data_IF_460221009197
#
_entry.id   IF_460221009197
#
_cell.length_a   1.000
_cell.length_b   1.000
_cell.length_c   1.000
_cell.angle_alpha   90.00
_cell.angle_beta   90.00
_cell.angle_gamma   90.00
#
_symmetry.space_group_name_H-M   'P 1'
#
loop_
_entity.id
_entity.type
_entity.pdbx_description
1 polymer ?
#
# COMPACT_ATOMS: atom_id res chain seq x y z
N UNK A 1 -5.25 25.62 -1.63
CA UNK A 1 -3.92 25.60 -0.95
C UNK A 1 -3.48 24.09 -1.52
N UNK A 2 -4.21 22.95 -1.41
CA UNK A 2 -3.97 21.86 -1.39
C UNK A 2 -3.64 21.31 -2.99
N UNK A 3 -4.89 21.44 -3.44
CA UNK A 3 -4.86 20.96 -4.84
C UNK A 3 -4.28 22.04 -6.03
N UNK A 4 -3.69 22.97 -5.24
CA UNK A 4 -2.22 24.39 -6.04
C UNK A 4 -0.86 23.48 -5.99
N UNK A 5 -0.57 22.82 -4.88
CA UNK A 5 0.94 22.17 -4.66
C UNK A 5 1.19 20.69 -5.34
N UNK A 6 -0.28 19.84 -5.08
CA UNK A 6 -0.18 19.47 -6.28
C UNK A 6 -0.15 19.17 -8.07
N UNK A 7 -1.16 19.74 -8.37
CA UNK A 7 -0.56 20.90 -9.40
C UNK A 7 0.71 21.49 -9.79
N UNK A 8 1.32 21.98 -9.26
CA UNK A 8 2.98 22.59 -8.75
C UNK A 8 3.73 21.40 -9.20
N UNK A 9 3.38 20.46 -8.46
CA UNK A 9 4.81 19.27 -8.45
C UNK A 9 4.97 18.35 -10.04
N UNK A 10 4.09 18.57 -10.31
CA UNK A 10 3.37 17.88 -11.56
C UNK A 10 3.44 18.39 -12.99
N UNK A 11 3.39 20.21 -12.98
CA UNK A 11 4.10 20.82 -13.99
C UNK A 11 5.40 20.64 -14.24
N UNK A 12 6.33 20.61 -13.13
CA UNK A 12 7.60 20.75 -13.21
C UNK A 12 8.19 19.21 -13.82
N UNK A 13 7.67 18.07 -13.91
CA UNK A 13 7.69 16.95 -15.02
C UNK A 13 7.88 17.00 -16.37
N UNK A 14 7.03 18.07 -16.94
CA UNK A 14 6.42 17.98 -18.21
C UNK A 14 7.43 19.14 -19.10
N UNK A 15 7.95 20.03 -18.26
CA UNK A 15 8.85 21.43 -19.30
C UNK A 15 9.82 20.73 -19.54
N UNK A 16 10.67 19.36 -19.56
CA UNK A 16 12.70 19.54 -20.19
C UNK A 16 11.56 18.78 -21.06
N UNK A 17 11.66 19.56 -22.17
CA UNK A 17 12.23 19.43 -23.57
C UNK A 17 11.15 18.78 -25.13
N UNK A 18 10.88 20.28 -25.23
CA UNK A 18 10.99 20.28 -27.33
C UNK A 18 10.80 21.61 -27.05
N UNK A 19 12.00 21.50 -28.40
CA UNK A 19 12.80 22.99 -29.07
C UNK A 19 12.25 23.08 -30.60
N UNK A 20 11.60 24.00 -30.66
CA UNK A 20 11.53 24.64 -32.44
C UNK A 20 11.03 24.02 -33.40
N UNK A 21 10.31 24.18 -33.80
CA UNK A 21 10.22 25.35 -35.53
C UNK A 21 9.01 26.21 -35.69
N UNK A 22 9.62 27.14 -36.12
CA UNK A 22 8.42 27.95 -36.99
C UNK A 22 7.75 27.75 -38.45
N UNK A 23 6.76 27.82 -38.26
CA UNK A 23 6.01 28.04 -39.92
C UNK A 23 4.88 28.91 -39.61
N UNK A 24 5.25 30.51 -40.23
CA UNK A 24 4.03 31.33 -40.64
C UNK A 24 3.53 30.78 -41.87
N UNK A 25 2.40 30.84 -42.51
CA UNK A 25 1.76 31.40 -43.53
C UNK A 25 0.48 31.80 -43.50
N UNK A 26 -0.10 33.25 -43.57
CA UNK A 26 -1.15 33.69 -43.66
C UNK A 26 -2.37 33.09 -45.43
N UNK A 27 -3.28 33.25 -44.99
CA UNK A 27 -4.04 34.32 -46.11
C UNK A 27 -5.30 34.40 -46.03
N UNK A 28 -6.39 35.23 -45.84
CA UNK A 28 -7.43 36.03 -46.20
C UNK A 28 -8.50 35.14 -46.90
N UNK A 29 -9.70 35.60 -45.85
CA UNK A 29 -10.75 36.73 -46.72
C UNK A 29 -11.76 36.63 -47.51
N UNK A 30 -13.16 36.65 -47.19
CA UNK A 30 -14.02 36.79 -47.99
C UNK A 30 -15.63 35.99 -48.28
N UNK A 31 -16.31 36.91 -47.50
CA UNK A 31 -18.04 36.42 -48.27
C UNK A 31 -18.99 36.05 -48.33
N UNK A 32 -19.81 35.93 -47.74
CA UNK A 32 -21.48 35.42 -47.66
C UNK A 32 -22.15 36.44 -48.61
N UNK A 33 -23.53 36.23 -48.98
CA UNK A 33 -24.34 35.33 -48.96
C UNK A 33 -25.52 34.81 -49.84
N UNK A 34 -26.35 33.93 -49.80
CA UNK A 34 -27.90 34.14 -49.54
C UNK A 34 -28.80 32.60 -50.71
N UNK A 35 -29.64 32.55 -50.09
CA UNK A 35 -31.08 31.94 -50.99
C UNK A 35 -31.13 30.32 -50.65
N UNK A 36 -32.57 30.06 -50.00
CA UNK A 36 -33.15 29.10 -49.80
C UNK A 36 -33.19 27.92 -51.00
N UNK A 37 -34.12 26.63 -50.35
CA UNK A 37 -35.20 26.14 -50.32
C UNK A 37 -35.16 24.92 -49.38
N UNK A 38 -36.23 24.09 -48.53
CA UNK A 38 -37.20 24.40 -48.54
C UNK A 38 -37.01 22.71 -48.90
N UNK A 39 -37.25 21.87 -48.03
CA UNK A 39 -37.43 20.10 -48.03
C UNK A 39 -37.31 19.19 -47.28
N UNK A 40 -38.13 18.93 -46.21
CA UNK A 40 -38.86 17.70 -45.45
C UNK A 40 -37.94 16.93 -44.81
N UNK A 41 -39.23 16.50 -43.61
CA UNK A 41 -38.91 15.07 -42.60
C UNK A 41 -38.22 15.63 -41.57
N UNK A 42 -38.64 15.89 -40.65
CA UNK A 42 -38.33 15.22 -39.10
C UNK A 42 -38.31 13.52 -38.93
N UNK A 43 -37.16 13.01 -39.02
CA UNK A 43 -37.01 12.32 -37.79
C UNK A 43 -36.04 12.33 -36.92
N UNK A 44 -36.02 12.76 -35.73
CA UNK A 44 -35.15 13.00 -34.61
C UNK A 44 -34.57 11.63 -34.26
N UNK A 45 -33.91 11.16 -35.11
CA UNK A 45 -33.46 10.25 -34.91
C UNK A 45 -31.94 10.48 -33.84
N UNK A 46 -32.02 10.39 -32.53
CA UNK A 46 -31.07 10.20 -31.09
C UNK A 46 -30.15 9.81 -32.20
N UNK A 47 -28.59 10.44 -32.06
CA UNK A 47 -27.56 10.14 -32.78
C UNK A 47 -27.10 9.99 -30.87
N UNK A 48 -27.27 8.93 -30.87
CA UNK A 48 -26.40 8.78 -29.22
C UNK A 48 -25.27 7.56 -30.14
N UNK A 49 -24.58 8.90 -30.43
CA UNK A 49 -22.77 8.25 -30.79
C UNK A 49 -22.53 7.16 -29.70
N UNK A 50 -22.51 6.27 -29.95
CA UNK A 50 -21.61 5.27 -29.27
C UNK A 50 -20.28 5.66 -28.76
N UNK A 51 -19.71 5.98 -27.65
CA UNK A 51 -18.63 5.99 -27.40
C UNK A 51 -17.60 5.48 -27.81
N UNK A 52 -16.44 5.29 -29.17
CA UNK A 52 -15.73 4.60 -29.21
C UNK A 52 -14.72 4.32 -28.45
N UNK A 53 -14.78 2.69 -27.71
CA UNK A 53 -13.71 1.83 -26.89
C UNK A 53 -12.27 2.74 -27.20
N UNK A 54 -11.88 3.99 -26.38
CA UNK A 54 -10.60 3.91 -25.93
C UNK A 54 -9.64 2.83 -25.81
N UNK A 55 -8.59 3.22 -27.27
CA UNK A 55 -7.97 1.85 -26.67
C UNK A 55 -7.23 1.59 -25.28
N UNK A 56 -6.34 1.15 -24.42
CA UNK A 56 -5.41 0.98 -23.49
C UNK A 56 -4.55 1.81 -23.13
N UNK A 57 -3.85 1.95 -24.75
CA UNK A 57 -2.44 2.85 -24.86
C UNK A 57 -2.87 4.56 -24.79
N UNK A 58 -4.32 4.83 -24.93
CA UNK A 58 -4.48 6.35 -24.66
C UNK A 58 -5.00 6.38 -23.06
N UNK A 59 -5.09 5.54 -22.36
CA UNK A 59 -5.03 6.25 -21.39
C UNK A 59 -3.84 6.09 -20.05
N UNK A 60 -3.73 7.06 -19.02
CA UNK A 60 -2.65 6.52 -18.10
C UNK A 60 -3.04 6.01 -16.96
N UNK A 61 -2.49 4.75 -17.16
CA UNK A 61 -2.35 3.51 -16.17
C UNK A 61 -1.45 4.13 -14.57
N UNK A 62 -2.58 3.97 -13.67
CA UNK A 62 -1.31 4.47 -12.61
C UNK A 62 -1.77 3.01 -11.16
N UNK A 63 -0.64 2.67 -11.14
CA UNK A 63 -0.66 1.32 -10.38
C UNK A 63 -0.75 1.68 -8.86
N UNK A 64 -1.38 1.03 -8.35
CA UNK A 64 -1.83 1.49 -6.85
C UNK A 64 -1.86 -0.15 -5.85
N UNK A 65 -0.29 -0.02 -5.09
CA UNK A 65 0.25 -1.18 -4.14
C UNK A 65 -0.40 -0.60 -2.98
N UNK A 66 -0.86 -2.03 -1.89
CA UNK A 66 -1.47 -1.70 -0.68
C UNK A 66 -0.75 -2.34 -0.16
N UNK A 67 -0.69 -1.88 1.35
CA UNK A 67 0.55 -2.07 2.44
C UNK A 67 0.01 -1.68 3.82
N UNK A 68 0.48 -2.47 4.47
CA UNK A 68 0.21 -1.94 6.31
C UNK A 68 0.86 -0.89 6.37
N UNK A 69 2.47 -0.58 5.55
CA UNK A 69 3.22 0.75 6.62
C UNK A 69 2.76 1.51 5.82
N UNK A 70 2.47 1.61 4.39
CA UNK A 70 2.09 2.79 3.33
C UNK A 70 0.69 1.81 2.61
N UNK A 71 -0.02 2.38 3.43
CA UNK A 71 -2.14 2.02 2.77
C UNK A 71 -2.06 1.42 1.37
N UNK A 72 -1.29 3.08 0.21
CA UNK A 72 -1.61 3.05 -0.52
C UNK A 72 -0.48 4.09 -1.91
N UNK A 73 0.16 3.04 -2.18
CA UNK A 73 1.42 3.82 -3.00
C UNK A 73 1.07 3.54 -4.94
N UNK A 74 0.62 4.90 -5.03
CA UNK A 74 0.17 5.29 -6.13
C UNK A 74 1.44 6.07 -7.33
N UNK A 75 1.60 5.09 -8.62
CA UNK A 75 2.62 5.58 -9.63
C UNK A 75 1.86 5.53 -11.05
N UNK A 76 2.48 6.06 -11.59
CA UNK A 76 1.96 6.43 -13.32
C UNK A 76 2.83 5.71 -14.18
N UNK A 77 2.64 5.04 -15.01
CA UNK A 77 3.49 4.45 -16.23
C UNK A 77 4.34 5.63 -16.70
N UNK A 78 3.65 6.47 -17.10
CA UNK A 78 5.02 7.42 -17.88
C UNK A 78 5.81 7.91 -17.96
N UNK A 79 5.78 7.90 -16.33
CA UNK A 79 7.66 8.82 -15.49
C UNK A 79 8.42 7.72 -15.75
N UNK A 80 9.23 8.15 -16.21
CA UNK A 80 10.74 6.94 -16.22
C UNK A 80 11.14 6.57 -15.11
N UNK A 81 11.32 8.02 -14.17
CA UNK A 81 11.75 7.54 -12.50
C UNK A 81 10.67 7.51 -11.66
N UNK A 82 10.49 7.40 -10.34
CA UNK A 82 9.54 7.10 -9.10
C UNK A 82 9.13 8.77 -8.72
N UNK A 83 9.62 9.81 -10.05
CA UNK A 83 9.53 11.45 -9.71
C UNK A 83 7.50 11.45 -9.68
N UNK A 84 6.90 10.72 -10.11
CA UNK A 84 5.48 10.66 -9.70
C UNK A 84 4.58 9.79 -8.82
N UNK A 85 5.52 9.20 -8.12
CA UNK A 85 5.24 8.24 -7.11
C UNK A 85 4.03 8.84 -5.46
N UNK A 86 3.22 8.54 -5.69
CA UNK A 86 2.44 9.19 -4.00
C UNK A 86 1.88 8.35 -3.35
N UNK A 87 2.43 8.08 -1.75
CA UNK A 87 2.28 7.18 -0.90
C UNK A 87 1.29 7.91 0.15
N UNK A 88 0.74 7.05 0.94
CA UNK A 88 -0.32 7.24 2.23
C UNK A 88 0.40 6.51 3.12
N UNK A 89 0.39 7.04 4.10
CA UNK A 89 0.99 6.13 5.46
C UNK A 89 -0.40 5.56 6.22
N UNK A 90 0.02 3.71 6.35
CA UNK A 90 -0.96 3.10 6.71
C UNK A 90 -0.81 3.09 8.86
N UNK A 91 0.13 3.36 9.04
CA UNK A 91 0.87 2.93 10.52
C UNK A 91 -0.39 3.89 11.39
N UNK A 92 -1.03 5.22 11.44
CA UNK A 92 -1.85 5.51 12.31
C UNK A 92 -3.56 4.13 12.15
N UNK A 93 -3.79 4.10 10.93
CA UNK A 93 -4.98 3.03 10.96
C UNK A 93 -4.67 1.86 11.17
N UNK A 94 -3.37 0.98 11.19
CA UNK A 94 -3.29 0.30 11.75
C UNK A 94 -3.17 -0.14 13.31
N UNK A 95 -3.08 0.84 14.09
CA UNK A 95 -2.93 1.54 15.51
C UNK A 95 -3.92 1.65 15.88
N UNK A 96 -4.92 2.50 15.34
CA UNK A 96 -6.08 2.02 15.44
C UNK A 96 -6.86 0.99 15.03
N UNK A 97 -6.87 0.03 14.40
CA UNK A 97 -7.13 -1.18 14.52
C UNK A 97 -6.47 -2.05 15.52
N UNK A 98 -5.67 -1.84 16.20
CA UNK A 98 -4.73 -2.87 16.89
C UNK A 98 -5.19 -2.23 18.05
N UNK A 99 -5.62 -1.39 18.34
CA UNK A 99 -6.38 -0.49 20.08
C UNK A 99 -7.79 -0.90 19.61
N UNK A 100 -8.38 -1.16 18.25
CA UNK A 100 -9.64 -1.70 18.81
C UNK A 100 -10.10 -3.34 19.10
N UNK A 101 -9.01 -3.73 18.54
CA UNK A 101 -8.83 -5.31 18.94
C UNK A 101 -8.27 -5.69 20.39
N UNK A 102 -7.12 -4.69 21.11
CA UNK A 102 -7.18 -4.90 22.27
C UNK A 102 -8.36 -4.27 23.48
N UNK A 103 -9.08 -3.35 22.86
CA UNK A 103 -10.29 -3.53 23.48
C UNK A 103 -11.20 -4.32 23.66
N UNK A 104 -11.51 -4.65 22.55
CA UNK A 104 -12.37 -6.06 21.91
C UNK A 104 -12.12 -7.07 23.07
N UNK A 105 -10.75 -7.59 22.95
CA UNK A 105 -10.22 -8.53 24.04
C UNK A 105 -10.57 -8.27 25.78
N UNK A 106 -10.13 -7.17 26.20
CA UNK A 106 -10.81 -6.94 27.05
C UNK A 106 -11.73 -6.29 27.57
N UNK A 107 -12.63 -6.15 26.75
CA UNK A 107 -14.05 -6.88 26.93
C UNK A 107 -15.02 -8.13 27.10
N UNK A 108 -14.34 -8.74 26.22
CA UNK A 108 -14.80 -9.94 26.12
C UNK A 108 -14.41 -10.96 27.33
N UNK A 109 -13.23 -10.22 28.11
CA UNK A 109 -12.68 -10.75 28.82
C UNK A 109 -13.32 -10.37 30.60
N UNK A 110 -14.03 -9.44 30.30
CA UNK A 110 -14.84 -9.03 31.45
C UNK A 110 -16.32 -8.94 31.39
N UNK A 111 -17.08 -8.69 32.26
CA UNK A 111 -18.73 -8.86 32.13
C UNK A 111 -19.19 -8.01 31.21
N UNK A 112 -18.59 -6.99 30.03
CA UNK A 112 -19.63 -6.35 29.20
C UNK A 112 -20.29 -7.07 28.32
N UNK A 113 -21.23 -6.75 28.30
CA UNK A 113 -22.68 -7.05 27.49
C UNK A 113 -22.57 -6.96 26.06
N UNK A 114 -23.22 -8.15 25.63
CA UNK A 114 -23.24 -8.15 23.74
C UNK A 114 -23.26 -6.82 23.39
N UNK A 115 -24.16 -6.01 23.79
CA UNK A 115 -24.88 -4.27 23.52
C UNK A 115 -23.86 -3.65 23.22
N UNK A 116 -22.84 -3.60 24.66
CA UNK A 116 -21.82 -2.54 24.97
C UNK A 116 -20.81 -2.94 23.66
N UNK A 117 -20.51 -4.38 23.56
CA UNK A 117 -19.29 -4.63 22.53
C UNK A 117 -19.69 -4.28 21.68
N UNK A 118 -20.68 -4.90 20.72
CA UNK A 118 -21.05 -4.60 19.20
C UNK A 118 -21.45 -2.99 19.20
N UNK A 119 -22.07 -2.26 20.10
CA UNK A 119 -21.98 -0.48 19.71
C UNK A 119 -20.23 -0.09 19.87
N UNK A 120 -19.26 -0.79 20.46
CA UNK A 120 -18.32 -0.28 20.35
C UNK A 120 -17.86 -0.65 19.18
N UNK A 121 -17.63 -1.25 18.92
CA UNK A 121 -17.40 -2.11 17.23
C UNK A 121 -17.54 -1.59 16.38
N UNK A 122 -19.03 -1.26 16.17
CA UNK A 122 -20.30 -0.43 15.25
C UNK A 122 -19.49 1.03 15.24
N UNK A 123 -19.21 1.69 16.20
CA UNK A 123 -19.21 3.10 16.32
C UNK A 123 -17.34 2.98 16.07
N UNK A 124 -16.43 2.12 16.06
CA UNK A 124 -15.06 2.70 15.35
C UNK A 124 -14.76 1.71 14.35
N UNK A 125 -15.59 0.83 13.67
CA UNK A 125 -15.45 0.78 12.03
C UNK A 125 -16.01 1.54 11.55
N UNK A 126 -16.66 2.27 11.70
CA UNK A 126 -17.32 3.18 11.47
C UNK A 126 -16.52 4.74 10.84
N UNK A 127 -15.45 4.68 12.18
CA UNK A 127 -14.30 5.87 11.94
C UNK A 127 -13.40 5.28 11.29
N UNK A 128 -12.49 3.84 11.05
CA UNK A 128 -12.37 3.44 10.08
C UNK A 128 -12.46 3.61 8.86
N UNK A 129 -13.58 3.07 8.54
CA UNK A 129 -13.95 3.09 7.14
C UNK A 129 -13.95 4.57 7.11
N UNK A 130 -14.13 5.50 7.61
CA UNK A 130 -14.35 7.27 6.94
C UNK A 130 -13.01 7.78 6.62
N UNK A 131 -11.36 7.19 7.67
CA UNK A 131 -10.57 7.22 7.53
C UNK A 131 -9.61 6.67 6.39
N UNK A 132 -10.35 5.51 6.12
CA UNK A 132 -10.21 4.53 4.40
C UNK A 132 -10.51 5.25 3.36
N UNK A 133 -12.30 6.25 3.48
CA UNK A 133 -12.30 6.85 2.21
C UNK A 133 -12.26 7.81 2.35
N UNK A 134 -11.51 9.17 3.26
CA UNK A 134 -10.29 9.91 2.83
C UNK A 134 -8.91 9.75 2.84
N UNK A 135 -8.40 8.27 2.70
CA UNK A 135 -7.17 8.10 2.31
C UNK A 135 -7.34 7.87 0.40
N UNK A 136 -8.68 7.27 0.64
CA UNK A 136 -8.77 7.08 -1.14
C UNK A 136 -9.11 8.22 -2.22
N UNK A 137 -9.98 8.88 -1.14
CA UNK A 137 -10.45 10.46 -1.69
C UNK A 137 -9.31 11.24 -2.62
N UNK A 138 -7.85 10.72 -1.43
CA UNK A 138 -6.74 11.59 -1.76
C UNK A 138 -5.72 10.99 -3.10
N UNK A 139 -6.07 9.59 -3.11
CA UNK A 139 -5.38 8.92 -4.24
C UNK A 139 -6.34 9.14 -5.22
N UNK A 140 -7.50 8.99 -5.30
CA UNK A 140 -8.46 9.86 -6.65
C UNK A 140 -8.07 11.44 -6.66
N UNK A 141 -8.09 12.36 -5.67
CA UNK A 141 -7.38 13.44 -6.35
C UNK A 141 -6.20 13.30 -7.26
N UNK A 142 -5.28 12.43 -6.45
CA UNK A 142 -4.32 12.75 -7.00
C UNK A 142 -3.94 12.28 -8.79
N UNK A 143 -4.86 11.08 -8.65
CA UNK A 143 -4.72 10.51 -9.91
C UNK A 143 -5.92 11.31 -11.16
N UNK A 144 -6.77 12.34 -10.59
CA UNK A 144 -7.46 13.61 -11.37
C UNK A 144 -6.38 14.11 -12.26
N UNK A 145 -5.45 14.30 -11.28
CA UNK A 145 -4.44 15.04 -12.03
C UNK A 145 -3.71 14.94 -13.53
N UNK A 146 -3.97 13.64 -13.93
CA UNK A 146 -3.07 12.73 -15.34
C UNK A 146 -4.34 13.07 -16.37
N UNK A 147 -4.12 12.69 -17.74
CA UNK A 147 -5.22 12.57 -18.63
C UNK A 147 -5.84 11.20 -18.62
N UNK A 148 -7.01 10.76 -18.60
CA UNK A 148 -7.68 9.67 -18.73
C UNK A 148 -7.21 8.88 -17.95
N UNK A 149 -7.53 8.98 -16.27
CA UNK A 149 -6.42 7.62 -15.65
C UNK A 149 -7.10 6.84 -15.55
N UNK A 150 -6.39 5.65 -15.55
CA UNK A 150 -6.94 4.32 -14.70
C UNK A 150 -6.06 3.92 -13.37
N UNK A 151 -6.72 3.91 -12.34
CA UNK A 151 -6.42 3.16 -11.46
C UNK A 151 -5.95 1.55 -11.37
N UNK A 152 -5.21 0.89 -10.96
CA UNK A 152 -4.86 -0.68 -11.65
C UNK A 152 -4.13 -1.42 -10.55
N UNK A 153 -5.40 -1.94 -9.74
CA UNK A 153 -5.19 -2.56 -8.39
C UNK A 153 -4.47 -4.04 -8.64
N UNK A 154 -4.23 -4.67 -7.66
CA UNK A 154 -4.37 -6.22 -7.69
C UNK A 154 -5.49 -6.68 -7.78
N UNK A 155 -6.02 -8.11 -8.14
CA UNK A 155 -7.02 -8.88 -7.63
C UNK A 155 -7.05 -9.19 -5.98
N UNK A 156 -7.27 -8.19 -5.35
CA UNK A 156 -7.70 -9.04 -4.14
C UNK A 156 -8.62 -9.84 -3.79
N UNK A 157 -9.12 -11.08 -4.29
CA UNK A 157 -10.36 -12.05 -3.82
C UNK A 157 -10.57 -12.34 -2.44
N UNK A 158 -10.31 -10.93 -1.58
CA UNK A 158 -10.45 -11.24 -0.01
C UNK A 158 -11.65 -10.65 0.01
N UNK A 159 -12.74 -11.02 0.91
CA UNK A 159 -13.69 -10.77 2.03
C UNK A 159 -13.53 -9.96 3.14
N UNK A 160 -13.47 -9.14 3.42
CA UNK A 160 -12.98 -8.72 4.79
C UNK A 160 -13.71 -8.96 5.60
N UNK A 161 -13.34 -9.46 6.64
CA UNK A 161 -13.91 -9.81 7.90
C UNK A 161 -13.42 -9.43 9.31
N UNK A 162 -14.20 -8.22 9.63
CA UNK A 162 -13.83 -7.46 10.93
C UNK A 162 -13.28 -8.30 11.76
N UNK A 163 -14.56 -8.98 12.17
CA UNK A 163 -15.38 -9.90 13.57
C UNK A 163 -13.79 -11.23 13.89
N UNK A 164 -13.44 -12.00 12.20
CA UNK A 164 -12.56 -13.04 12.32
C UNK A 164 -11.46 -12.24 12.89
N UNK A 165 -10.88 -11.07 12.21
CA UNK A 165 -9.55 -9.96 12.73
C UNK A 165 -9.98 -9.77 14.13
N UNK A 166 -10.30 -9.18 14.49
CA UNK A 166 -10.46 -8.90 15.87
C UNK A 166 -10.76 -9.69 16.65
N UNK A 167 -10.86 -11.48 16.83
CA UNK A 167 -11.20 -12.76 17.52
C UNK A 167 -9.63 -13.57 17.39
N UNK A 168 -8.89 -12.93 15.99
CA UNK A 168 -7.76 -14.16 15.88
C UNK A 168 -6.87 -13.63 16.93
N UNK A 169 -6.06 -14.31 17.74
CA UNK A 169 -4.43 -13.96 18.21
C UNK A 169 -3.68 -13.89 17.73
N UNK A 170 -3.21 -14.41 16.17
CA UNK A 170 -2.56 -14.56 15.54
C UNK A 170 -2.46 -13.13 14.49
N UNK A 171 -3.64 -12.65 14.34
CA UNK A 171 -3.80 -11.29 13.60
C UNK A 171 -3.05 -10.46 13.75
N UNK A 172 -2.16 -9.74 12.83
CA UNK A 172 -1.46 -8.64 13.02
C UNK A 172 -1.89 -7.57 12.29
N UNK A 173 -1.78 -6.36 12.60
CA UNK A 173 -1.90 -5.08 11.10
C UNK A 173 -2.59 -4.79 10.35
N UNK A 174 -3.71 -5.49 10.38
CA UNK A 174 -5.39 -5.68 10.14
C UNK A 174 -5.32 -6.02 8.59
N UNK A 175 -4.32 -7.12 8.16
CA UNK A 175 -3.98 -7.26 7.01
C UNK A 175 -4.88 -8.31 5.96
N UNK A 176 -5.59 -9.34 7.09
CA UNK A 176 -7.18 -9.63 6.79
C UNK A 176 -8.24 -9.02 6.27
N UNK A 177 -8.25 -7.96 7.22
CA UNK A 177 -9.16 -7.21 7.58
C UNK A 177 -9.27 -5.35 6.34
N UNK A 178 -8.20 -5.05 7.21
CA UNK A 178 -7.49 -3.68 6.37
C UNK A 178 -7.05 -3.81 4.72
N UNK A 179 -6.33 -4.52 4.49
CA UNK A 179 -6.47 -4.28 2.88
C UNK A 179 -7.21 -5.03 2.01
N UNK A 180 -8.10 -5.59 2.38
CA UNK A 180 -9.05 -6.10 1.22
C UNK A 180 -10.15 -4.65 1.60
N UNK A 181 -10.62 -4.56 2.56
CA UNK A 181 -10.97 -3.06 2.99
C UNK A 181 -11.01 -1.73 2.15
N UNK A 182 -9.55 -1.79 2.06
CA UNK A 182 -8.98 -0.84 1.32
C UNK A 182 -9.01 -0.73 0.27
N UNK A 183 -9.30 -1.91 -0.79
CA UNK A 183 -9.25 -1.98 -1.94
C UNK A 183 -11.07 -1.86 -2.34
N UNK A 184 -11.90 -2.23 -1.81
CA UNK A 184 -12.93 -2.30 -1.90
C UNK A 184 -13.57 -0.84 -1.46
N UNK A 185 -12.86 0.35 -0.66
CA UNK A 185 -13.39 1.87 -0.31
C UNK A 185 -12.51 3.04 -0.93
N UNK A 186 -11.50 1.94 -2.00
CA UNK A 186 -10.81 2.71 -3.32
C UNK A 186 -11.84 2.64 -4.13
N UNK A 187 -12.18 1.44 -4.53
CA UNK A 187 -13.25 1.21 -5.57
C UNK A 187 -14.53 1.59 -5.86
N UNK A 188 -14.97 2.44 -4.00
CA UNK A 188 -16.27 2.60 -3.78
C UNK A 188 -16.14 4.69 -4.63
N UNK A 189 -14.75 5.07 -3.82
CA UNK A 189 -14.85 6.52 -3.79
C UNK A 189 -13.99 6.71 -5.10
N UNK A 190 -13.61 5.92 -6.04
CA UNK A 190 -13.04 6.03 -7.38
C UNK A 190 -14.36 6.23 -8.17
N UNK A 191 -15.16 5.53 -8.17
CA UNK A 191 -16.64 5.44 -8.76
C UNK A 191 -17.50 6.46 -8.31
N UNK A 192 -17.00 7.24 -7.23
CA UNK A 192 -17.76 9.04 -7.41
C UNK A 192 -17.14 9.98 -7.96
N UNK A 193 -15.94 10.17 -7.93
CA UNK A 193 -15.40 10.51 -9.15
C UNK A 193 -15.08 9.75 -10.43
N UNK A 194 -16.08 9.36 -11.07
CA UNK A 194 -15.89 8.21 -12.24
C UNK A 194 -14.78 8.04 -12.79
N UNK A 195 -13.91 7.81 -12.03
CA UNK A 195 -12.30 7.15 -12.30
C UNK A 195 -12.74 5.36 -12.36
N UNK A 196 -12.32 4.62 -13.81
CA UNK A 196 -11.99 3.14 -13.67
C UNK A 196 -11.26 2.66 -12.60
N UNK A 197 -11.51 1.59 -12.32
CA UNK A 197 -10.40 0.85 -11.71
C UNK A 197 -10.40 -0.46 -12.01
N UNK A 198 -9.27 -0.81 -12.86
CA UNK A 198 -8.85 -2.27 -13.30
C UNK A 198 -8.15 -2.86 -12.35
N UNK A 199 -8.53 -4.14 -12.44
CA UNK A 199 -7.88 -5.05 -11.85
C UNK A 199 -6.98 -6.12 -12.88
N UNK A 200 -5.57 -6.59 -12.15
CA UNK A 200 -4.38 -7.07 -13.08
C UNK A 200 -4.20 -8.14 -11.89
N UNK A 201 -3.50 -9.55 -12.37
CA UNK A 201 -3.50 -10.90 -11.70
C UNK A 201 -2.41 -10.60 -10.55
N UNK A 202 -2.62 -10.42 -9.41
CA UNK A 202 -1.37 -10.49 -8.22
C UNK A 202 -0.28 -11.27 -8.22
N UNK A 203 0.03 -12.18 -8.92
CA UNK A 203 0.81 -13.09 -9.00
C UNK A 203 2.43 -12.50 -9.20
N UNK A 204 3.01 -12.45 -7.63
CA UNK A 204 4.40 -12.29 -8.55
C UNK A 204 4.55 -10.49 -8.43
N UNK A 205 3.67 -9.68 -8.25
CA UNK A 205 3.30 -8.46 -8.22
C UNK A 205 4.34 -7.32 -7.39
N UNK A 206 4.93 -7.72 -6.35
CA UNK A 206 6.02 -7.26 -5.55
C UNK A 206 7.12 -7.86 -5.49
N UNK A 207 7.29 -8.77 -6.61
CA UNK A 207 8.68 -9.63 -6.79
C UNK A 207 9.38 -8.83 -8.15
N UNK A 208 8.20 -8.56 -8.60
CA UNK A 208 8.37 -8.72 -10.45
C UNK A 208 9.31 -7.21 -10.85
N UNK A 209 10.89 -7.28 -11.33
CA UNK A 209 10.98 -6.01 -11.51
C UNK A 209 10.18 -5.12 -12.80
N UNK A 210 9.42 -3.82 -12.08
CA UNK A 210 9.07 -3.52 -13.15
C UNK A 210 9.53 -3.05 -14.51
N UNK A 211 11.02 -2.89 -14.31
CA UNK A 211 11.75 -2.28 -15.70
C UNK A 211 11.92 -3.57 -16.82
N UNK A 212 12.35 -5.16 -16.19
CA UNK A 212 12.49 -5.67 -17.13
C UNK A 212 11.33 -7.55 -17.26
N UNK A 213 10.62 -7.28 -16.24
CA UNK A 213 9.58 -8.25 -15.75
C UNK A 213 10.56 -9.68 -15.42
N UNK A 214 12.05 -9.53 -14.74
CA UNK A 214 12.78 -10.40 -13.71
C UNK A 214 11.97 -10.81 -12.53
N UNK A 215 12.35 -11.59 -11.97
CA UNK A 215 12.04 -11.52 -10.61
C UNK A 215 13.15 -11.45 -9.80
N UNK A 216 13.12 -10.29 -8.59
CA UNK A 216 13.86 -9.81 -8.22
C UNK A 216 14.21 -9.99 -7.01
N UNK A 217 15.56 -9.90 -5.62
CA UNK A 217 15.23 -10.04 -4.30
C UNK A 217 14.64 -9.00 -3.62
N UNK A 218 14.07 -8.96 -2.27
CA UNK A 218 14.04 -8.27 -1.40
C UNK A 218 14.64 -8.44 -0.18
N UNK A 219 15.89 -7.57 0.19
CA UNK A 219 16.88 -8.41 1.38
C UNK A 219 16.28 -7.45 2.53
N UNK A 220 15.52 -6.63 1.93
CA UNK A 220 14.75 -5.57 3.18
C UNK A 220 13.44 -5.76 2.52
N UNK A 221 12.23 -5.30 4.08
CA UNK A 221 10.94 -5.52 3.48
C UNK A 221 11.06 -3.84 2.62
N UNK A 222 11.25 -3.03 2.70
CA UNK A 222 11.27 -1.83 1.64
C UNK A 222 11.85 -1.68 0.52
N UNK A 223 12.74 -2.64 0.35
CA UNK A 223 13.58 -2.46 -0.78
C UNK A 223 13.43 -3.94 -1.42
N UNK A 224 13.75 -3.01 -2.79
CA UNK A 224 13.44 -4.18 -3.58
C UNK A 224 14.66 -4.40 -4.27
N UNK A 225 15.07 -5.06 -5.47
CA UNK A 225 16.32 -5.20 -5.94
C UNK A 225 16.47 -6.09 -7.70
N UNK A 226 16.71 -5.97 -8.21
CA UNK A 226 16.57 -6.61 -9.89
C UNK A 226 17.78 -7.88 -10.00
N UNK A 227 17.31 -8.66 -10.31
CA UNK A 227 18.85 -9.76 -10.33
C UNK A 227 19.20 -9.84 -11.84
N UNK A 228 18.26 -9.53 -12.79
CA UNK A 228 19.04 -9.29 -14.42
C UNK A 228 20.40 -8.57 -14.41
N UNK A 229 21.50 -8.35 -14.50
CA UNK A 229 22.24 -7.89 -14.74
C UNK A 229 22.20 -7.02 -15.71
N UNK A 230 21.61 -7.16 -16.66
CA UNK A 230 21.51 -6.33 -18.29
C UNK A 230 19.87 -5.01 -17.82
N UNK A 231 19.20 -5.19 -16.97
CA UNK A 231 18.55 -4.44 -16.40
C UNK A 231 19.32 -2.99 -15.41
N UNK A 232 18.68 -1.89 -15.98
CA UNK A 232 19.38 -0.54 -14.99
C UNK A 232 18.06 -0.50 -14.20
N UNK A 233 17.35 -1.29 -13.32
CA UNK A 233 16.65 -0.71 -12.48
C UNK A 233 17.75 -1.50 -11.07
N UNK A 234 18.58 -0.68 -10.38
CA UNK A 234 19.34 -1.62 -8.98
C UNK A 234 18.47 -1.72 -7.84
N UNK A 235 18.77 -1.28 -6.85
CA UNK A 235 18.22 -1.19 -5.33
C UNK A 235 16.92 -0.28 -5.29
N UNK A 236 15.90 -0.23 -5.38
CA UNK A 236 14.46 0.81 -5.25
C UNK A 236 13.61 0.12 -4.42
N UNK A 237 13.08 1.11 -4.01
CA UNK A 237 11.75 1.16 -2.74
C UNK A 237 10.79 0.26 -3.43
N UNK A 238 10.43 -1.14 -2.72
CA UNK A 238 9.34 -2.25 -3.24
C UNK A 238 8.15 -1.97 -3.63
N UNK A 239 7.59 -0.90 -2.67
CA UNK A 239 5.71 -0.17 -3.01
C UNK A 239 5.68 0.01 -4.42
N UNK A 240 6.84 1.25 -4.50
CA UNK A 240 6.88 1.89 -6.05
C UNK A 240 7.26 1.08 -6.90
N UNK A 241 8.30 0.05 -6.22
CA UNK A 241 8.44 -0.74 -8.01
C UNK A 241 6.81 -2.19 -8.03
N UNK A 242 6.44 -1.85 -7.22
CA UNK A 242 5.14 -2.97 -6.77
C UNK A 242 3.97 -2.28 -7.62
N UNK A 243 4.12 -0.70 -7.32
CA UNK A 243 3.31 0.06 -8.15
C UNK A 243 3.08 0.12 -9.57
N UNK A 244 4.34 0.39 -10.15
CA UNK A 244 4.75 0.30 -11.47
C UNK A 244 4.64 -0.91 -12.33
N UNK A 245 5.01 -2.22 -11.93
CA UNK A 245 4.43 -3.23 -11.93
C UNK A 245 2.94 -3.37 -12.48
N UNK A 246 2.19 -2.86 -11.27
CA UNK A 246 0.77 -2.94 -11.46
C UNK A 246 0.10 -2.25 -12.80
N UNK A 247 0.52 -0.63 -12.38
CA UNK A 247 0.61 -0.02 -13.69
C UNK A 247 0.73 -0.77 -15.37
N UNK A 248 2.00 -0.99 -14.97
CA UNK A 248 2.45 -1.62 -16.45
C UNK A 248 1.51 -2.71 -17.20
N UNK A 249 1.44 -3.79 -16.46
CA UNK A 249 0.09 -4.89 -16.69
C UNK A 249 -1.16 -4.93 -16.98
N UNK A 250 -1.57 -3.23 -16.93
CA UNK A 250 -2.56 -2.66 -17.80
C UNK A 250 -2.26 -2.85 -19.06
N UNK A 251 -1.41 -2.67 -19.57
CA UNK A 251 -1.54 -2.48 -20.93
C UNK A 251 -0.82 -4.03 -21.32
N UNK A 252 -1.59 -4.28 -22.98
CA UNK A 252 -1.14 -5.36 -23.44
C UNK A 252 -0.03 -6.22 -23.05
N UNK A 253 0.90 -7.56 -23.64
CA UNK A 253 2.55 -7.54 -23.64
C UNK A 253 2.99 -7.63 -22.37
N UNK A 254 2.15 -6.51 -21.27
CA UNK A 254 3.21 -6.74 -20.25
C UNK A 254 2.86 -7.57 -19.29
N UNK A 255 3.08 -8.84 -19.39
CA UNK A 255 3.14 -10.16 -18.17
C UNK A 255 4.50 -10.12 -17.57
N UNK A 256 4.72 -10.50 -16.31
CA UNK A 256 5.48 -11.53 -15.78
C UNK A 256 6.04 -12.54 -16.63
N UNK A 257 7.52 -12.05 -17.53
CA UNK A 257 8.07 -13.40 -17.73
C UNK A 257 8.86 -14.19 -16.78
N UNK A 258 8.38 -14.47 -15.94
CA UNK A 258 8.48 -15.96 -14.92
C UNK A 258 7.87 -16.67 -15.60
N UNK A 259 8.32 -17.68 -16.47
CA UNK A 259 8.14 -18.66 -16.42
C UNK A 259 8.67 -20.15 -15.36
N UNK A 260 7.62 -20.64 -14.52
CA UNK A 260 8.62 -21.18 -13.42
C UNK A 260 9.69 -22.59 -13.86
N UNK A 261 10.68 -22.75 -13.81
CA UNK A 261 11.80 -23.90 -13.93
C UNK A 261 10.81 -25.18 -13.97
N UNK A 262 10.71 -25.77 -15.69
CA UNK A 262 9.54 -26.54 -15.79
C UNK A 262 10.51 -27.73 -14.49
N UNK A 263 9.56 -28.21 -13.46
CA UNK A 263 10.10 -29.07 -12.71
C UNK A 263 10.41 -29.90 -13.30
N UNK A 264 11.79 -30.31 -12.84
CA UNK A 264 12.50 -31.51 -13.55
C UNK A 264 11.72 -33.04 -13.38
N UNK A 265 11.53 -33.56 -14.43
CA UNK A 265 10.36 -34.47 -14.45
C UNK A 265 11.19 -35.66 -13.50
N UNK A 266 10.12 -36.14 -12.53
CA UNK A 266 10.22 -37.22 -11.30
C UNK A 266 10.85 -38.10 -12.40
N UNK A 267 12.43 -38.64 -12.02
CA UNK A 267 12.99 -39.54 -12.96
C UNK A 267 14.27 -38.80 -11.97
N UNK A 268 15.34 -39.20 -11.10
CA UNK A 268 16.20 -39.89 -10.18
C UNK A 268 15.67 -39.79 -8.66
N UNK A 269 15.92 -41.29 -8.17
CA UNK A 269 15.46 -41.50 -6.75
C UNK A 269 17.28 -41.90 -6.35
N UNK A 270 17.79 -40.99 -5.84
CA UNK A 270 19.65 -40.69 -5.34
C UNK A 270 19.66 -39.94 -4.17
N UNK A 271 19.59 -40.43 -3.65
CA UNK A 271 20.55 -40.22 -1.98
C UNK A 271 20.60 -39.07 -1.51
N UNK A 272 19.87 -38.69 -0.64
CA UNK A 272 20.62 -37.95 0.84
C UNK A 272 21.71 -37.36 1.01
N UNK A 273 21.83 -35.97 1.70
CA UNK A 273 22.26 -35.53 2.91
C UNK A 273 21.79 -34.59 3.52
N UNK A 274 20.69 -34.90 4.62
CA UNK A 274 20.11 -34.01 5.82
C UNK A 274 21.10 -33.15 6.74
N UNK A 275 21.42 -32.13 6.81
CA UNK A 275 22.33 -31.12 7.59
C UNK A 275 20.99 -30.24 8.36
N UNK A 276 20.19 -30.47 9.53
CA UNK A 276 19.35 -30.10 10.44
C UNK A 276 20.37 -30.13 11.35
N UNK A 277 21.46 -29.63 12.08
CA UNK A 277 21.97 -29.14 13.33
C UNK A 277 20.95 -28.34 14.11
N UNK A 278 20.40 -29.67 14.99
CA UNK A 278 19.44 -29.13 16.13
C UNK A 278 20.64 -29.39 17.49
N UNK A 279 20.23 -28.49 18.31
CA UNK A 279 21.04 -28.52 19.51
C UNK A 279 20.13 -29.34 20.63
N UNK A 280 21.25 -30.66 20.82
CA UNK A 280 19.90 -31.28 22.17
C UNK A 280 20.21 -30.95 23.32
N UNK A 281 18.83 -30.99 23.94
CA UNK A 281 18.64 -30.37 25.56
C UNK A 281 19.69 -31.54 25.89
N UNK A 282 20.35 -31.49 27.27
CA UNK A 282 21.04 -32.53 28.04
C UNK A 282 19.83 -33.14 29.05
N UNK A 283 19.05 -34.67 28.95
CA UNK A 283 18.75 -34.61 30.30
C UNK A 283 18.99 -35.87 30.38
N UNK A 284 19.09 -36.00 31.60
CA UNK A 284 19.92 -37.56 32.71
C UNK A 284 19.13 -38.75 32.74
N UNK A 285 19.87 -39.98 32.72
CA UNK A 285 19.55 -40.91 33.35
C UNK A 285 20.93 -41.94 33.52
N UNK A 286 21.22 -42.91 34.42
CA UNK A 286 21.56 -42.96 35.65
C UNK A 286 22.33 -44.11 36.15
N UNK A 287 23.50 -44.10 37.23
CA UNK A 287 23.82 -45.52 37.97
C UNK A 287 25.45 -45.61 38.05
N UNK A 288 25.61 -45.71 39.47
CA UNK A 288 26.18 -46.32 40.22
C UNK A 288 28.00 -46.46 39.91
N UNK A 289 28.86 -46.16 41.01
CA UNK A 289 29.00 -46.04 42.16
C UNK A 289 30.21 -45.76 43.19
N UNK A 290 29.97 -44.54 44.09
CA UNK A 290 30.24 -44.83 45.56
C UNK A 290 31.90 -44.69 45.92
N UNK A 291 32.44 -44.30 47.07
CA UNK A 291 32.06 -42.81 47.55
C UNK A 291 33.30 -42.84 48.54
N UNK A 292 33.45 -42.07 50.24
CA UNK A 292 32.94 -41.01 50.82
C UNK A 292 34.15 -39.96 51.24
N UNK A 293 33.29 -38.40 51.69
CA UNK A 293 33.89 -38.11 53.05
C UNK A 293 33.18 -36.64 52.75
N UNK A 294 32.30 -36.63 54.15
CA UNK A 294 32.76 -35.96 55.81
C UNK A 294 32.23 -34.47 55.63
N UNK A 295 30.98 -34.29 56.48
CA UNK A 295 30.47 -33.39 57.02
C UNK A 295 30.72 -31.92 56.59
N UNK A 296 29.97 -31.07 57.00
CA UNK A 296 28.91 -31.12 58.17
C UNK A 296 28.07 -29.26 58.21
N UNK A 297 26.72 -29.44 58.72
CA UNK A 297 25.72 -28.25 59.62
C UNK A 297 26.32 -26.85 59.83
N UNK A 298 25.00 -26.68 59.36
CA UNK A 298 24.75 -25.10 59.96
C UNK A 298 24.61 -24.04 59.02
N UNK A 299 23.44 -22.80 58.69
CA UNK A 299 22.40 -22.44 58.99
C UNK A 299 23.01 -21.45 60.12
N UNK A 300 22.73 -20.22 59.74
CA UNK A 300 21.45 -19.18 60.08
C UNK A 300 21.83 -17.86 59.57
N UNK A 301 20.49 -17.33 59.91
CA UNK A 301 20.35 -15.57 60.29
C UNK A 301 20.63 -14.50 58.93
N UNK A 302 19.81 -13.86 58.60
CA UNK A 302 19.56 -12.46 57.95
C UNK A 302 19.56 -11.60 59.03
N UNK A 303 19.00 -10.23 58.96
CA UNK A 303 19.11 -9.55 57.81
C UNK A 303 19.68 -8.14 57.97
N UNK A 304 19.54 -7.04 57.25
CA UNK A 304 19.72 -5.44 57.12
C UNK A 304 20.95 -5.25 56.11
N UNK A 305 20.99 -4.65 55.45
CA UNK A 305 20.68 -2.64 55.23
C UNK A 305 20.55 -1.80 53.92
N UNK A 306 19.73 -1.37 53.38
CA UNK A 306 19.96 -0.04 53.13
C UNK A 306 20.69 0.30 52.13
N UNK A 307 20.57 0.20 50.73
CA UNK A 307 21.51 2.01 50.07
C UNK A 307 20.25 2.32 49.02
N UNK A 308 19.89 3.13 49.09
CA UNK A 308 19.35 4.36 47.95
C UNK A 308 20.55 4.95 47.13
N UNK A 309 20.01 4.81 45.92
CA UNK A 309 20.71 5.54 44.47
C UNK A 309 20.11 7.04 44.41
N UNK A 310 20.93 7.83 43.67
CA UNK A 310 20.39 9.60 44.16
C UNK A 310 19.36 9.45 43.40
N UNK A 311 18.50 10.96 42.96
CA UNK A 311 17.93 11.91 42.68
C UNK A 311 18.33 12.29 41.40
N UNK A 312 17.35 12.34 40.29
CA UNK A 312 17.55 12.87 38.67
C UNK A 312 16.94 13.47 38.66
N UNK A 313 17.24 14.81 38.21
CA UNK A 313 17.03 16.21 37.88
C UNK A 313 15.87 16.35 36.94
N UNK A 314 14.35 16.77 37.33
CA UNK A 314 13.49 17.13 36.48
C UNK A 314 13.92 18.16 35.67
N UNK A 315 14.06 18.61 34.62
CA UNK A 315 13.64 20.11 33.69
C UNK A 315 12.19 19.68 33.39
N UNK A 316 11.53 20.71 33.92
CA UNK A 316 10.40 21.16 33.26
C UNK A 316 10.54 22.31 32.08
N UNK A 317 10.29 21.54 30.83
CA UNK A 317 9.75 22.65 29.90
C UNK A 317 8.37 23.04 29.85
N UNK A 318 7.90 24.54 29.88
CA UNK A 318 6.74 24.54 30.05
C UNK A 318 6.66 25.77 28.54
N UNK A 319 5.43 25.25 27.94
CA UNK A 319 5.52 26.06 26.34
C UNK A 319 5.10 27.45 26.46
N UNK A 320 5.96 28.50 25.68
CA UNK A 320 5.41 29.69 25.17
C UNK A 320 4.13 29.96 24.74
N UNK A 321 3.41 30.73 25.30
CA UNK A 321 1.84 31.29 24.78
C UNK A 321 2.42 31.95 23.94
N UNK A 322 2.02 32.08 22.22
CA UNK A 322 1.82 32.95 21.33
C UNK A 322 0.44 33.43 21.83
N UNK A 323 0.31 34.75 21.69
CA UNK A 323 -0.21 35.70 21.64
C UNK A 323 -0.51 36.42 20.39
N UNK A 324 -1.74 36.21 19.52
CA UNK A 324 -1.40 37.11 18.17
C UNK A 324 -1.93 38.22 18.21
N UNK A 325 -0.58 38.79 17.64
CA UNK A 325 -1.07 40.75 17.41
C UNK A 325 -2.09 40.80 16.70
N UNK A 326 -3.14 42.11 16.79
CA UNK A 326 -3.77 42.82 16.32
C UNK A 326 -3.23 43.36 14.61
N UNK A 327 -3.63 43.56 13.86
CA UNK A 327 -3.67 44.56 12.26
C UNK A 327 -2.21 45.56 11.91
N UNK A 328 -1.84 45.21 10.78
CA UNK A 328 -2.84 46.21 9.71
C UNK A 328 -3.73 47.24 9.93
N UNK A 329 -2.45 48.07 10.52
CA UNK A 329 -1.94 49.34 9.30
C UNK A 329 -0.69 49.38 10.09
#
# INVERSE_FOLDING_TARGET
>A
MRKERLRAHNCRAHESGVSAAHHDQHTTSGDDPRIATDGGRDTRSSDRRAAVPTRPADRTAIGVDLGEHTLYTACPVPTPDWTGTYAIPGDELCARLDALRDRVAALLAGDADRATIVARVRRRRAALLEALDDAAREICDYASAYDRPVLVTEDSHYEPDLWAWLTDPDAHRGTAWLLPTAHLRLRAVAAEYGLEVATVPVAYSSQECHGCGVIGDRPLQETFRCTNPDCRVETVDADSNAAKVLARRYYPGHRCAYRPPRSLTTGERGKAVDARRRRPIATAAPGRRVPPSTAGRRSSRGPGDRESPPRSRSRSCSPATLRPSPDSV
#
